data_IF_793775012764
#
_entry.id   IF_793775012764
#
_cell.length_a   1.000
_cell.length_b   1.000
_cell.length_c   1.000
_cell.angle_alpha   90.00
_cell.angle_beta   90.00
_cell.angle_gamma   90.00
#
_symmetry.space_group_name_H-M   'P 1'
#
loop_
_entity.id
_entity.type
_entity.pdbx_description
1 polymer ?
#
# COMPACT_ATOMS: atom_id res chain seq x y z
N UNK A 1 -51.69 20.75 7.36
CA UNK A 1 -49.86 19.92 7.61
C UNK A 1 -49.73 19.51 8.93
N UNK A 2 -49.89 18.25 9.26
CA UNK A 2 -49.05 17.73 10.43
C UNK A 2 -48.56 16.75 10.74
N UNK A 3 -47.43 16.83 12.04
CA UNK A 3 -45.89 16.14 11.78
C UNK A 3 -46.73 14.56 12.69
N UNK A 4 -46.36 13.46 12.25
CA UNK A 4 -46.25 12.45 13.12
C UNK A 4 -45.18 12.06 13.52
N UNK A 5 -45.29 11.95 15.27
CA UNK A 5 -44.08 10.75 15.76
C UNK A 5 -44.74 9.67 16.27
N UNK A 6 -43.77 8.55 16.28
CA UNK A 6 -44.07 7.65 17.65
C UNK A 6 -44.05 6.19 16.97
N UNK A 7 -43.72 5.51 17.05
CA UNK A 7 -43.30 4.26 17.19
C UNK A 7 -44.05 2.35 16.42
N UNK A 8 -44.19 1.43 16.02
CA UNK A 8 -44.11 0.76 17.11
C UNK A 8 -42.25 -0.36 16.86
N UNK A 9 -41.06 -0.11 17.46
CA UNK A 9 -39.93 -0.86 17.81
C UNK A 9 -40.32 -2.10 18.67
N UNK A 10 -41.22 -2.04 18.64
CA UNK A 10 -41.65 -3.45 20.19
C UNK A 10 -42.19 -5.07 19.34
N UNK A 11 -42.11 -5.19 17.75
CA UNK A 11 -42.47 -6.21 17.07
C UNK A 11 -41.26 -7.28 16.88
N UNK A 12 -40.15 -6.44 16.81
CA UNK A 12 -39.20 -7.06 16.26
C UNK A 12 -38.39 -7.89 17.26
N UNK A 13 -38.42 -7.31 18.55
CA UNK A 13 -37.65 -8.05 19.90
C UNK A 13 -38.00 -9.13 20.20
N UNK A 14 -39.52 -9.63 20.36
CA UNK A 14 -40.40 -10.72 20.67
C UNK A 14 -39.82 -11.98 19.23
N UNK A 15 -39.31 -11.89 18.68
CA UNK A 15 -39.17 -12.76 17.32
C UNK A 15 -37.70 -13.72 17.88
N UNK A 16 -36.88 -12.87 18.41
CA UNK A 16 -35.41 -13.26 18.36
C UNK A 16 -35.22 -14.10 19.43
N UNK A 17 -36.18 -13.82 20.85
CA UNK A 17 -35.98 -14.61 21.55
C UNK A 17 -36.37 -15.83 21.72
N UNK A 18 -36.98 -16.28 20.63
CA UNK A 18 -37.48 -18.10 20.23
C UNK A 18 -36.97 -19.00 19.84
N UNK A 19 -35.52 -18.76 19.59
CA UNK A 19 -34.64 -19.86 19.60
C UNK A 19 -33.50 -20.25 20.26
N UNK A 20 -33.60 -20.08 21.46
CA UNK A 20 -32.85 -20.14 22.58
C UNK A 20 -32.70 -22.24 22.25
N UNK A 21 -31.10 -22.02 21.81
CA UNK A 21 -31.15 -23.57 21.56
C UNK A 21 -30.26 -24.24 22.81
N UNK A 22 -30.80 -24.95 23.53
CA UNK A 22 -30.47 -25.64 24.67
C UNK A 22 -30.05 -26.77 24.23
N UNK A 23 -28.35 -26.94 24.95
CA UNK A 23 -28.07 -28.64 25.13
C UNK A 23 -28.66 -30.02 24.43
N UNK A 24 -27.59 -30.85 23.63
CA UNK A 24 -26.97 -32.24 24.37
C UNK A 24 -26.25 -32.80 23.62
N UNK A 25 -25.35 -33.62 24.17
CA UNK A 25 -24.45 -34.60 23.63
C UNK A 25 -24.90 -36.17 23.37
N UNK A 26 -23.80 -36.93 22.40
CA UNK A 26 -24.21 -38.24 22.20
C UNK A 26 -25.01 -39.31 22.11
N UNK A 27 -24.90 -39.42 20.68
CA UNK A 27 -25.24 -40.74 20.69
C UNK A 27 -24.21 -41.45 18.94
N UNK A 28 -23.45 -42.50 19.57
CA UNK A 28 -22.88 -43.67 18.77
C UNK A 28 -22.61 -44.02 16.92
N UNK A 29 -21.94 -43.84 16.21
CA UNK A 29 -21.88 -45.00 15.41
C UNK A 29 -22.70 -45.89 15.06
N UNK A 30 -23.47 -45.45 13.25
CA UNK A 30 -23.74 -46.74 12.57
C UNK A 30 -23.30 -46.78 11.33
N UNK A 31 -22.30 -47.31 10.70
CA UNK A 31 -22.31 -48.31 9.85
C UNK A 31 -22.69 -47.76 8.10
N UNK A 32 -21.36 -48.08 7.65
CA UNK A 32 -21.53 -48.78 6.41
C UNK A 32 -21.86 -47.70 4.67
N UNK A 33 -21.15 -47.01 4.37
CA UNK A 33 -21.03 -46.80 2.58
C UNK A 33 -22.32 -47.27 1.87
N UNK A 34 -21.98 -46.02 0.73
CA UNK A 34 -22.36 -45.29 -0.25
C UNK A 34 -23.79 -44.05 -0.15
N UNK A 35 -22.91 -42.92 -0.07
CA UNK A 35 -23.58 -42.08 -0.45
C UNK A 35 -22.54 -41.31 -1.11
N UNK A 36 -22.87 -41.09 -2.76
CA UNK A 36 -22.08 -39.59 -3.38
C UNK A 36 -22.80 -38.67 -2.40
N UNK A 37 -22.15 -38.06 -2.38
CA UNK A 37 -22.31 -36.39 -0.91
C UNK A 37 -22.60 -35.62 -1.83
N UNK A 38 -23.93 -35.06 -1.90
CA UNK A 38 -24.50 -34.02 -2.02
C UNK A 38 -23.17 -32.99 -1.74
N UNK A 39 -23.02 -32.08 -2.66
CA UNK A 39 -22.59 -31.15 -2.41
C UNK A 39 -23.20 -29.71 -2.27
N UNK A 40 -23.05 -29.60 -1.05
CA UNK A 40 -23.81 -28.07 -0.77
C UNK A 40 -22.80 -26.98 -0.48
N UNK A 41 -23.52 -25.90 -1.29
CA UNK A 41 -22.94 -24.43 -1.01
C UNK A 41 -23.22 -23.96 0.06
N UNK A 42 -21.80 -23.98 0.69
CA UNK A 42 -21.62 -23.06 2.13
C UNK A 42 -21.98 -21.46 1.36
N UNK A 43 -23.12 -21.04 2.07
CA UNK A 43 -23.47 -19.53 1.96
C UNK A 43 -21.81 -18.97 2.59
N UNK A 44 -21.20 -18.77 2.83
CA UNK A 44 -20.10 -18.16 3.02
C UNK A 44 -20.63 -16.05 2.85
N UNK A 45 -21.08 -15.93 3.73
CA UNK A 45 -21.34 -14.47 3.89
C UNK A 45 -19.90 -13.66 4.32
N UNK A 46 -19.65 -12.82 3.46
CA UNK A 46 -18.31 -12.30 3.65
C UNK A 46 -19.16 -11.04 4.43
N UNK A 47 -18.42 -10.93 5.39
CA UNK A 47 -18.93 -9.54 6.43
C UNK A 47 -18.41 -8.47 5.69
N UNK A 48 -18.99 -7.56 4.74
CA UNK A 48 -18.63 -6.97 4.39
C UNK A 48 -18.38 -6.03 5.59
N UNK A 49 -17.12 -5.56 6.03
CA UNK A 49 -16.97 -4.64 7.20
C UNK A 49 -17.30 -3.23 6.86
N UNK A 50 -18.42 -2.48 6.96
CA UNK A 50 -18.70 -0.95 6.42
C UNK A 50 -17.98 -0.72 5.71
N UNK A 51 -18.84 -0.52 4.22
CA UNK A 51 -18.21 0.70 4.00
C UNK A 51 -18.30 2.08 4.68
N UNK A 52 -17.02 2.55 4.63
CA UNK A 52 -16.09 3.61 5.31
C UNK A 52 -16.76 4.44 4.59
N UNK A 53 -17.05 5.79 4.99
CA UNK A 53 -17.61 6.93 4.25
C UNK A 53 -16.55 7.59 3.70
N UNK A 54 -15.14 6.99 3.43
CA UNK A 54 -14.25 7.76 2.47
C UNK A 54 -14.14 7.50 1.29
N UNK A 55 -14.70 8.70 0.82
CA UNK A 55 -14.87 9.25 -0.70
C UNK A 55 -13.65 9.35 -1.36
N UNK A 56 -13.20 7.68 -2.44
CA UNK A 56 -11.97 7.59 -2.84
C UNK A 56 -11.79 8.97 -4.00
N UNK A 57 -10.23 9.87 -3.62
CA UNK A 57 -10.23 10.71 -4.48
C UNK A 57 -9.52 10.54 -5.49
N UNK A 58 -9.87 10.35 -6.52
CA UNK A 58 -9.64 9.76 -7.82
C UNK A 58 -8.44 10.51 -8.52
N UNK A 59 -7.32 9.37 -8.70
CA UNK A 59 -5.91 10.26 -8.92
C UNK A 59 -6.28 10.89 -10.16
N UNK A 60 -5.85 11.56 -10.83
CA UNK A 60 -5.65 12.32 -11.78
C UNK A 60 -4.98 11.43 -12.74
N UNK A 61 -6.03 10.61 -13.76
CA UNK A 61 -4.90 10.58 -14.85
C UNK A 61 -3.90 11.56 -15.31
N UNK A 62 -2.96 11.53 -14.66
CA UNK A 62 -1.43 12.22 -15.12
C UNK A 62 -1.10 10.90 -16.44
N UNK A 63 -1.16 11.29 -17.71
CA UNK A 63 -1.42 10.92 -19.02
C UNK A 63 0.00 10.69 -19.36
N UNK A 64 0.72 10.13 -18.35
CA UNK A 64 2.67 9.88 -18.81
C UNK A 64 2.10 8.51 -19.66
N UNK A 65 1.80 9.46 -21.50
CA UNK A 65 1.37 8.60 -22.20
C UNK A 65 3.26 8.05 -22.53
N UNK A 66 2.95 6.78 -22.01
CA UNK A 66 4.31 5.71 -22.10
C UNK A 66 4.07 6.01 -23.75
N UNK A 67 5.62 6.19 -24.40
CA UNK A 67 5.48 6.33 -25.92
C UNK A 67 4.54 4.96 -26.45
N UNK A 68 3.60 5.88 -27.15
CA UNK A 68 2.50 4.41 -27.42
C UNK A 68 3.23 3.78 -28.42
N UNK A 69 3.83 2.39 -28.45
CA UNK A 69 4.67 1.45 -28.87
C UNK A 69 3.77 0.70 -29.56
N UNK A 70 3.07 1.11 -30.66
CA UNK A 70 2.80 0.63 -32.28
C UNK A 70 1.72 -1.03 -31.82
N UNK A 71 1.00 -0.91 -30.73
CA UNK A 71 -0.20 -1.68 -30.30
C UNK A 71 -1.23 -1.35 -30.22
N UNK A 72 -1.47 -0.98 -31.55
CA UNK A 72 -2.97 -0.17 -32.48
C UNK A 72 -4.00 -0.95 -31.95
N UNK A 73 -5.13 -0.71 -31.10
CA UNK A 73 -6.51 -1.52 -30.38
C UNK A 73 -7.21 -1.94 -32.15
N UNK A 74 -6.77 -0.81 -32.78
CA UNK A 74 -7.82 -1.79 -34.16
C UNK A 74 -6.17 -2.90 -34.55
N UNK A 75 -5.59 -2.97 -34.53
CA UNK A 75 -5.02 -4.63 -34.60
C UNK A 75 -5.30 -5.78 -34.20
N UNK A 76 -5.17 -5.44 -32.62
CA UNK A 76 -5.95 -5.79 -31.35
C UNK A 76 -7.27 -6.88 -31.87
N UNK A 77 -8.14 -5.77 -32.02
CA UNK A 77 -9.60 -5.63 -32.15
C UNK A 77 -9.64 -6.40 -33.87
N UNK A 78 -8.79 -6.17 -34.90
CA UNK A 78 -8.47 -7.34 -35.97
C UNK A 78 -8.07 -8.52 -35.98
N UNK A 79 -7.02 -8.50 -35.08
CA UNK A 79 -6.76 -9.87 -34.47
C UNK A 79 -7.78 -10.84 -34.02
N UNK A 80 -8.79 -9.99 -33.23
CA UNK A 80 -9.76 -10.90 -31.99
C UNK A 80 -11.10 -11.54 -33.35
N UNK A 81 -10.89 -10.22 -34.41
CA UNK A 81 -12.22 -10.78 -35.46
C UNK A 81 -11.87 -11.88 -36.72
N UNK A 82 -10.71 -11.91 -36.92
CA UNK A 82 -9.52 -12.77 -37.65
C UNK A 82 -9.44 -14.21 -36.68
N UNK A 83 -9.30 -14.08 -35.87
CA UNK A 83 -9.53 -15.42 -34.79
C UNK A 83 -11.13 -15.91 -35.06
N UNK A 84 -11.99 -15.08 -34.57
CA UNK A 84 -13.15 -15.65 -34.22
C UNK A 84 -13.89 -15.54 -36.00
N UNK A 85 -13.00 -15.32 -36.99
CA UNK A 85 -13.19 -15.97 -38.32
C UNK A 85 -12.70 -17.33 -38.53
N UNK A 86 -11.06 -17.18 -38.46
CA UNK A 86 -10.93 -18.43 -38.31
C UNK A 86 -11.24 -19.90 -37.38
N UNK A 87 -11.81 -19.77 -36.69
CA UNK A 87 -12.50 -20.69 -35.60
C UNK A 87 -14.33 -20.70 -36.25
N UNK A 88 -14.63 -19.60 -36.75
CA UNK A 88 -15.67 -20.18 -37.32
C UNK A 88 -15.99 -20.73 -38.74
N UNK A 89 -14.67 -20.96 -39.35
CA UNK A 89 -13.88 -21.36 -40.33
C UNK A 89 -13.54 -22.73 -40.36
N UNK A 90 -13.07 -23.03 -39.20
CA UNK A 90 -12.45 -24.31 -38.56
C UNK A 90 -13.49 -25.12 -38.16
N UNK A 91 -14.39 -24.65 -37.88
CA UNK A 91 -15.79 -25.09 -36.86
C UNK A 91 -16.69 -25.43 -38.55
N UNK A 92 -16.88 -25.16 -39.31
CA UNK A 92 -17.74 -24.97 -40.69
C UNK A 92 -17.38 -26.11 -41.78
N UNK A 93 -15.62 -26.04 -41.80
CA UNK A 93 -14.90 -27.21 -42.43
C UNK A 93 -14.35 -28.19 -41.44
N UNK A 94 -15.03 -28.60 -40.29
CA UNK A 94 -14.80 -29.63 -39.66
C UNK A 94 -15.68 -30.21 -39.36
N UNK A 95 -17.23 -29.26 -39.83
CA UNK A 95 -18.36 -30.42 -40.24
C UNK A 95 -17.82 -31.63 -41.55
N UNK A 96 -17.16 -32.22 -40.96
CA UNK A 96 -17.66 -33.65 -41.88
C UNK A 96 -19.31 -34.14 -42.15
N UNK A 97 -19.73 -34.28 -43.17
CA UNK A 97 -21.29 -34.84 -43.32
C UNK A 97 -20.68 -35.89 -42.27
N UNK A 98 -22.14 -36.01 -41.05
CA UNK A 98 -21.98 -37.31 -39.82
C UNK A 98 -22.25 -38.33 -41.00
N UNK A 99 -21.28 -38.95 -41.13
CA UNK A 99 -21.55 -40.05 -41.73
C UNK A 99 -21.75 -41.37 -40.76
N UNK A 100 -23.33 -41.51 -41.19
CA UNK A 100 -24.25 -42.30 -40.67
C UNK A 100 -23.08 -43.52 -39.98
N UNK A 101 -22.89 -44.43 -38.70
CA UNK A 101 -22.09 -45.45 -38.36
C UNK A 101 -22.25 -46.36 -39.54
N UNK A 102 -21.81 -46.46 -40.54
CA UNK A 102 -21.23 -47.86 -41.27
C UNK A 102 -21.20 -49.13 -40.09
N UNK A 103 -22.30 -49.57 -39.71
CA UNK A 103 -21.94 -50.56 -38.83
C UNK A 103 -21.02 -51.14 -38.85
N UNK A 104 -19.88 -51.22 -38.14
CA UNK A 104 -18.31 -52.54 -37.80
C UNK A 104 -18.84 -53.65 -38.27
N UNK A 105 -18.40 -54.51 -39.26
CA UNK A 105 -18.24 -56.18 -39.52
C UNK A 105 -17.79 -56.62 -38.35
N UNK A 106 -18.10 -57.91 -37.53
CA UNK A 106 -17.77 -58.13 -36.74
C UNK A 106 -16.72 -58.43 -36.56
N UNK A 107 -15.91 -58.98 -37.26
CA UNK A 107 -14.33 -59.08 -37.71
C UNK A 107 -13.82 -57.77 -36.96
N UNK A 108 -13.82 -56.40 -37.62
CA UNK A 108 -13.39 -55.37 -37.53
C UNK A 108 -13.50 -55.28 -35.99
N UNK A 109 -14.98 -55.51 -35.19
CA UNK A 109 -14.55 -55.12 -33.91
C UNK A 109 -13.93 -56.21 -32.93
N UNK A 110 -14.04 -57.33 -33.16
CA UNK A 110 -12.90 -58.47 -32.50
C UNK A 110 -11.82 -58.20 -33.07
N UNK A 111 -11.00 -57.38 -34.17
CA UNK A 111 -9.58 -57.03 -34.03
C UNK A 111 -9.47 -55.74 -33.17
N UNK A 112 -10.52 -54.74 -33.58
CA UNK A 112 -10.09 -53.43 -32.61
C UNK A 112 -10.38 -53.66 -31.29
N UNK A 113 -11.44 -54.81 -30.77
CA UNK A 113 -11.09 -54.95 -29.45
C UNK A 113 -9.76 -55.72 -28.94
N UNK A 114 -9.24 -56.91 -29.05
CA UNK A 114 -8.54 -57.06 -29.37
C UNK A 114 -7.27 -56.95 -29.15
N UNK A 115 -6.63 -55.67 -30.09
CA UNK A 115 -5.83 -54.37 -30.11
C UNK A 115 -5.48 -53.98 -28.92
N UNK A 116 -6.68 -52.98 -28.41
CA UNK A 116 -7.45 -52.15 -27.48
C UNK A 116 -7.06 -53.10 -25.78
N UNK A 117 -7.26 -54.06 -26.03
CA UNK A 117 -7.02 -54.77 -24.63
C UNK A 117 -5.89 -55.62 -24.61
N UNK A 118 -4.92 -55.35 -25.81
CA UNK A 118 -3.21 -55.61 -25.80
C UNK A 118 -3.55 -56.83 -25.92
N UNK A 119 -4.14 -57.91 -26.50
CA UNK A 119 -3.93 -59.78 -26.67
C UNK A 119 -4.02 -59.77 -27.85
N UNK A 120 -2.46 -59.43 -28.38
CA UNK A 120 -1.57 -59.76 -29.66
C UNK A 120 -1.83 -61.25 -29.82
N UNK A 121 -1.13 -62.35 -28.89
CA UNK A 121 -1.00 -63.47 -29.56
C UNK A 121 -2.42 -64.52 -29.83
N UNK A 122 -3.67 -63.81 -29.18
CA UNK A 122 -5.38 -64.27 -29.36
C UNK A 122 -5.59 -63.36 -30.44
N UNK A 123 -5.39 -62.25 -31.25
CA UNK A 123 -5.49 -61.56 -32.24
C UNK A 123 -5.02 -62.57 -33.47
N UNK A 124 -3.64 -63.26 -33.71
CA UNK A 124 -2.99 -63.51 -34.02
C UNK A 124 -3.27 -65.04 -34.79
N UNK A 125 -3.84 -65.44 -33.42
CA UNK A 125 -4.54 -66.71 -33.80
C UNK A 125 -5.79 -66.87 -34.47
N UNK A 126 -6.72 -65.74 -34.16
CA UNK A 126 -8.00 -65.46 -34.23
C UNK A 126 -8.29 -65.05 -36.27
N UNK A 127 -7.03 -64.40 -36.31
CA UNK A 127 -6.29 -63.49 -38.08
C UNK A 127 -6.37 -64.87 -38.58
N UNK A 128 -5.59 -66.08 -38.18
CA UNK A 128 -5.43 -66.95 -38.94
C UNK A 128 -5.90 -68.20 -38.94
N UNK A 129 -7.15 -68.82 -38.10
CA UNK A 129 -8.03 -69.25 -38.08
C UNK A 129 -9.48 -68.74 -39.36
N UNK A 130 -9.58 -67.31 -39.35
CA UNK A 130 -10.18 -66.63 -40.05
C UNK A 130 -10.11 -66.96 -41.42
N UNK A 131 -8.94 -66.11 -41.85
CA UNK A 131 -8.74 -66.51 -42.80
C UNK A 131 -8.78 -67.93 -43.68
N UNK A 132 -8.41 -69.08 -42.42
CA UNK A 132 -7.77 -70.27 -43.09
C UNK A 132 -9.97 -70.81 -43.66
N UNK A 133 -10.65 -70.05 -42.45
CA UNK A 133 -12.32 -70.69 -42.65
C UNK A 133 -13.05 -69.43 -44.18
N UNK A 134 -12.35 -68.53 -44.74
CA UNK A 134 -12.88 -67.93 -45.80
C UNK A 134 -12.12 -68.44 -46.80
N UNK A 135 -10.91 -69.32 -47.16
CA UNK A 135 -10.48 -70.25 -47.89
C UNK A 135 -10.92 -71.54 -48.19
N UNK A 136 -12.29 -71.66 -47.20
CA UNK A 136 -12.40 -73.43 -47.18
C UNK A 136 -13.93 -73.04 -47.88
N UNK A 137 -14.26 -71.61 -48.08
CA UNK A 137 -15.53 -71.45 -48.88
C UNK A 137 -16.88 -71.52 -47.71
N UNK A 138 -16.71 -71.38 -46.72
CA UNK A 138 -17.71 -71.05 -45.77
C UNK A 138 -18.25 -69.85 -45.53
N UNK A 139 -19.09 -69.40 -46.28
CA UNK A 139 -19.50 -68.04 -46.70
C UNK A 139 -20.45 -67.89 -45.92
N UNK A 140 -21.63 -68.71 -44.91
CA UNK A 140 -22.51 -68.40 -44.05
C UNK A 140 -22.38 -67.23 -43.10
N UNK A 141 -20.90 -67.34 -43.09
CA UNK A 141 -20.32 -66.90 -41.50
C UNK A 141 -20.31 -64.66 -41.72
N UNK A 142 -20.64 -64.16 -43.28
CA UNK A 142 -20.52 -63.01 -43.51
C UNK A 142 -21.63 -61.97 -43.50
N UNK A 143 -22.98 -63.10 -43.00
CA UNK A 143 -24.25 -62.56 -42.79
C UNK A 143 -24.36 -62.72 -41.17
N UNK A 144 -23.21 -62.72 -40.25
CA UNK A 144 -23.81 -62.30 -39.24
C UNK A 144 -23.48 -60.95 -38.83
N UNK A 145 -24.43 -60.25 -38.48
CA UNK A 145 -24.68 -58.78 -38.87
C UNK A 145 -24.08 -57.92 -37.90
N UNK A 146 -24.54 -56.91 -37.46
CA UNK A 146 -23.49 -55.58 -37.36
C UNK A 146 -23.60 -56.10 -35.52
N UNK A 147 -22.03 -55.53 -35.00
CA UNK A 147 -22.06 -54.96 -34.13
C UNK A 147 -23.31 -54.91 -33.04
N UNK A 148 -23.49 -55.33 -31.78
CA UNK A 148 -24.52 -54.66 -30.94
C UNK A 148 -24.53 -53.36 -30.09
N UNK A 149 -25.38 -52.35 -31.13
CA UNK A 149 -25.34 -50.82 -31.08
C UNK A 149 -25.22 -50.59 -29.02
N UNK A 150 -25.03 -51.64 -28.39
CA UNK A 150 -24.56 -51.21 -26.85
C UNK A 150 -23.21 -51.47 -26.55
N UNK A 151 -22.03 -51.42 -27.72
CA UNK A 151 -21.04 -51.73 -27.48
C UNK A 151 -20.20 -50.14 -27.40
N UNK A 152 -21.06 -49.63 -29.14
CA UNK A 152 -20.31 -48.52 -29.63
C UNK A 152 -21.03 -47.81 -28.45
N UNK A 153 -22.12 -47.33 -27.66
CA UNK A 153 -22.44 -46.90 -27.00
C UNK A 153 -21.96 -46.73 -25.51
N UNK A 154 -20.84 -47.13 -25.25
CA UNK A 154 -20.65 -48.01 -24.17
C UNK A 154 -19.19 -46.92 -24.24
N UNK A 155 -18.65 -47.45 -25.49
CA UNK A 155 -17.20 -46.62 -26.16
C UNK A 155 -17.30 -45.42 -26.25
N UNK A 156 -18.80 -44.75 -26.57
CA UNK A 156 -18.59 -43.49 -26.64
C UNK A 156 -18.76 -42.86 -25.54
N UNK A 157 -19.60 -43.37 -24.67
CA UNK A 157 -19.64 -42.73 -22.92
C UNK A 157 -18.67 -43.30 -22.62
N UNK A 158 -17.59 -43.76 -22.60
CA UNK A 158 -16.00 -43.89 -21.95
C UNK A 158 -15.51 -42.97 -22.61
N UNK A 159 -16.00 -42.77 -23.58
CA UNK A 159 -14.37 -41.36 -24.31
C UNK A 159 -15.36 -40.08 -24.03
N UNK A 160 -16.30 -39.97 -23.90
CA UNK A 160 -16.85 -38.54 -23.15
C UNK A 160 -16.68 -38.60 -21.51
N UNK A 161 -16.66 -39.64 -21.10
CA UNK A 161 -16.09 -39.41 -19.19
C UNK A 161 -14.83 -39.51 -19.52
N UNK A 162 -14.35 -39.29 -20.29
CA UNK A 162 -12.17 -39.11 -20.08
C UNK A 162 -12.76 -37.54 -20.42
N UNK A 163 -13.19 -36.92 -21.57
CA UNK A 163 -13.45 -35.68 -21.79
C UNK A 163 -13.94 -35.14 -20.48
N UNK A 164 -15.18 -35.40 -19.94
CA UNK A 164 -15.48 -34.79 -18.75
C UNK A 164 -14.58 -34.56 -18.02
N UNK A 165 -13.90 -35.46 -17.48
CA UNK A 165 -12.55 -36.25 -16.11
C UNK A 165 -11.90 -35.32 -16.70
N UNK A 166 -11.23 -34.64 -17.71
CA UNK A 166 -10.28 -34.07 -18.71
C UNK A 166 -10.59 -32.20 -18.05
N UNK A 167 -11.68 -32.02 -18.74
CA UNK A 167 -12.27 -30.52 -18.32
C UNK A 167 -12.50 -30.53 -16.90
N UNK A 168 -13.30 -30.84 -15.69
CA UNK A 168 -13.23 -31.22 -14.53
C UNK A 168 -11.64 -30.87 -14.24
N UNK A 169 -10.90 -31.46 -14.45
CA UNK A 169 -9.78 -30.89 -14.09
C UNK A 169 -9.41 -29.58 -14.11
N UNK A 170 -9.19 -29.46 -16.02
CA UNK A 170 -8.97 -28.02 -16.16
C UNK A 170 -9.48 -26.79 -15.76
N UNK A 171 -11.26 -27.07 -15.15
CA UNK A 171 -11.92 -26.20 -14.45
C UNK A 171 -11.80 -25.77 -13.17
N UNK A 172 -11.16 -27.10 -12.45
CA UNK A 172 -10.84 -26.90 -10.93
C UNK A 172 -9.30 -26.17 -10.81
N UNK A 173 -8.35 -26.13 -12.31
CA UNK A 173 -7.30 -25.94 -12.06
C UNK A 173 -7.61 -24.46 -12.32
N UNK A 174 -8.47 -23.72 -13.38
CA UNK A 174 -8.39 -22.28 -13.75
C UNK A 174 -9.66 -21.25 -12.26
N UNK A 175 -10.16 -22.49 -11.78
CA UNK A 175 -10.88 -21.96 -10.35
C UNK A 175 -9.86 -21.80 -9.46
N UNK A 176 -8.96 -22.54 -9.42
CA UNK A 176 -7.71 -22.73 -8.06
C UNK A 176 -6.60 -21.31 -8.23
N UNK A 177 -6.95 -21.23 -9.39
CA UNK A 177 -5.77 -20.31 -10.27
C UNK A 177 -6.76 -18.70 -10.06
N UNK A 178 -8.43 -18.68 -10.11
CA UNK A 178 -8.83 -17.08 -9.93
C UNK A 178 -9.02 -16.84 -8.22
N UNK A 179 -9.06 -18.30 -7.42
CA UNK A 179 -8.62 -17.99 -5.82
C UNK A 179 -7.42 -17.26 -5.60
N UNK A 180 -6.57 -18.05 -5.84
CA UNK A 180 -5.54 -17.24 -5.87
C UNK A 180 -4.88 -15.70 -6.64
N UNK A 181 -5.48 -15.67 -7.94
CA UNK A 181 -5.43 -14.36 -8.12
C UNK A 181 -6.40 -13.34 -7.31
N UNK A 182 -7.59 -13.76 -6.79
CA UNK A 182 -8.16 -12.90 -5.96
C UNK A 182 -7.74 -12.52 -4.82
N UNK A 183 -7.24 -13.63 -4.03
CA UNK A 183 -6.00 -12.97 -2.50
C UNK A 183 -5.24 -12.43 -2.47
N UNK A 184 -4.83 -12.29 -4.29
CA UNK A 184 -3.57 -11.36 -4.00
C UNK A 184 -4.10 -9.81 -4.54
N UNK A 185 -4.93 -9.41 -5.05
CA UNK A 185 -5.86 -8.45 -5.20
C UNK A 185 -6.66 -7.93 -4.00
N UNK A 186 -7.10 -9.14 -3.16
CA UNK A 186 -7.79 -8.24 -1.88
C UNK A 186 -6.35 -8.34 -0.85
N UNK A 187 -5.17 -8.62 -0.97
CA UNK A 187 -3.72 -7.97 -0.46
C UNK A 187 -3.39 -6.62 -0.59
N UNK A 188 -3.50 -6.47 -1.62
CA UNK A 188 -2.52 -5.23 -2.40
C UNK A 188 -3.96 -4.31 -1.99
N UNK A 189 -4.93 -4.58 -2.18
CA UNK A 189 -6.32 -3.61 -1.86
C UNK A 189 -6.31 -2.86 -0.18
N UNK A 190 -5.85 -4.23 0.61
CA UNK A 190 -5.96 -3.85 1.70
C UNK A 190 -4.69 -3.32 2.07
N UNK A 191 -3.56 -3.09 1.67
CA UNK A 191 -2.77 -2.60 1.86
C UNK A 191 -2.60 -0.99 1.32
N UNK A 192 -3.04 -1.12 0.20
CA UNK A 192 -3.29 0.05 -0.09
C UNK A 192 -4.15 0.80 0.74
N UNK A 193 -5.46 -0.02 1.51
CA UNK A 193 -6.37 0.85 2.26
C UNK A 193 -5.55 1.14 3.57
N UNK A 194 -4.77 0.22 4.26
CA UNK A 194 -3.63 0.67 5.27
C UNK A 194 -3.12 1.49 4.88
N UNK A 195 -2.27 1.76 3.60
CA UNK A 195 -1.31 2.70 3.83
C UNK A 195 -1.86 4.24 3.84
N UNK A 196 -3.00 4.39 3.11
CA UNK A 196 -3.89 5.64 2.91
C UNK A 196 -4.11 5.96 4.34
N UNK A 197 -4.97 5.00 5.22
CA UNK A 197 -4.92 5.34 6.91
C UNK A 197 -4.05 5.85 7.13
N UNK A 198 -2.69 5.30 6.87
CA UNK A 198 -1.50 5.58 8.06
C UNK A 198 -1.19 7.30 7.66
N UNK A 199 -1.00 7.62 5.82
CA UNK A 199 -0.93 8.86 5.35
C UNK A 199 -1.40 9.91 6.28
N UNK A 200 -3.17 9.85 6.09
CA UNK A 200 -4.07 10.54 6.44
C UNK A 200 -3.55 10.91 8.37
N UNK A 201 -3.39 9.85 9.00
CA UNK A 201 -3.02 10.15 9.94
C UNK A 201 -1.87 11.30 10.00
N UNK A 202 -0.96 10.81 9.26
CA UNK A 202 0.62 11.64 9.32
C UNK A 202 -0.03 13.20 8.70
N UNK A 203 -0.36 13.15 7.48
CA UNK A 203 -1.36 14.68 7.37
C UNK A 203 -1.85 15.53 8.36
N UNK A 204 -2.79 14.81 8.57
CA UNK A 204 -3.60 15.41 10.07
C UNK A 204 -2.32 16.03 10.85
N UNK A 205 -1.70 15.15 11.71
CA UNK A 205 -0.71 15.35 12.87
C UNK A 205 -0.30 16.87 12.07
N UNK A 206 0.55 16.51 10.66
CA UNK A 206 1.53 17.97 9.97
C UNK A 206 0.36 19.26 9.85
N UNK A 207 -0.90 19.01 9.79
CA UNK A 207 -1.87 19.84 9.87
C UNK A 207 -2.15 20.88 10.76
N UNK A 208 -2.09 19.78 12.33
CA UNK A 208 -2.42 20.61 13.34
C UNK A 208 -0.78 21.08 14.09
N UNK A 209 0.56 20.81 13.47
CA UNK A 209 2.02 21.43 13.83
C UNK A 209 1.76 22.57 13.19
N UNK A 210 1.61 22.62 11.80
CA UNK A 210 1.27 23.98 11.02
C UNK A 210 0.42 24.83 11.58
N UNK A 211 -0.67 24.62 12.04
CA UNK A 211 -1.44 25.27 12.74
C UNK A 211 -1.28 26.03 13.86
N UNK A 212 -0.37 25.26 14.84
CA UNK A 212 0.26 25.64 16.50
C UNK A 212 1.45 26.55 15.65
N UNK A 213 2.17 26.81 14.73
CA UNK A 213 3.77 27.33 14.17
C UNK A 213 2.76 28.35 13.85
N UNK A 214 1.68 28.96 13.09
CA UNK A 214 0.86 29.84 12.28
C UNK A 214 0.66 30.35 13.86
N UNK A 215 -0.29 29.94 14.78
CA UNK A 215 -0.63 30.50 16.07
C UNK A 215 0.25 31.27 17.20
N UNK A 216 1.39 30.62 16.78
CA UNK A 216 2.78 30.78 17.74
C UNK A 216 3.68 32.15 17.15
N UNK A 217 3.68 32.66 15.52
CA UNK A 217 4.35 33.52 15.04
C UNK A 217 2.94 34.73 15.16
N UNK A 218 1.97 34.41 15.11
CA UNK A 218 0.85 35.69 15.27
C UNK A 218 1.04 36.03 16.61
N UNK A 219 1.17 35.13 17.65
CA UNK A 219 1.69 35.99 18.52
C UNK A 219 3.01 36.43 19.14
N UNK A 220 3.75 36.58 18.00
CA UNK A 220 4.79 37.34 18.10
C UNK A 220 4.64 38.74 17.62
N UNK A 221 3.40 38.81 16.57
CA UNK A 221 3.01 40.33 16.48
C UNK A 221 3.04 41.32 16.94
N UNK A 222 2.42 41.33 18.08
CA UNK A 222 1.79 42.07 19.12
C UNK A 222 3.31 42.37 19.85
N UNK A 223 4.46 41.08 20.23
CA UNK A 223 5.31 41.98 20.71
C UNK A 223 6.18 42.74 20.23
N UNK A 224 6.49 42.45 18.46
CA UNK A 224 7.52 43.09 17.71
C UNK A 224 6.80 44.50 17.99
N UNK A 225 5.54 44.70 17.84
CA UNK A 225 4.94 46.25 17.87
C UNK A 225 5.24 46.56 19.03
N UNK A 226 5.03 46.25 20.53
CA UNK A 226 5.14 46.93 21.59
C UNK A 226 6.41 47.36 22.03
N UNK A 227 7.65 46.42 20.89
CA UNK A 227 9.08 46.41 21.16
C UNK A 227 9.22 47.98 20.20
N UNK A 228 8.46 47.89 19.19
CA UNK A 228 8.96 49.17 17.90
C UNK A 228 8.47 50.38 18.57
N UNK A 229 7.42 50.54 19.05
CA UNK A 229 6.50 51.61 20.07
C UNK A 229 7.85 52.18 21.08
N UNK A 230 8.25 50.94 21.63
CA UNK A 230 8.98 51.51 22.59
C UNK A 230 10.13 51.98 22.52
N UNK A 231 10.85 50.92 21.67
CA UNK A 231 11.75 52.43 20.73
C UNK A 231 12.32 53.15 19.99
N UNK A 232 10.78 53.50 19.54
CA UNK A 232 10.84 54.88 19.27
C UNK A 232 10.17 56.25 20.10
N UNK A 233 9.71 55.68 20.99
CA UNK A 233 9.93 56.71 22.34
C UNK A 233 11.15 56.68 23.20
N UNK A 234 11.64 55.10 23.48
CA UNK A 234 13.45 56.30 23.89
C UNK A 234 14.00 57.00 22.72
N UNK A 235 13.87 56.91 21.44
CA UNK A 235 14.45 57.74 20.34
C UNK A 235 14.36 58.92 21.09
N UNK A 236 12.88 59.39 21.14
CA UNK A 236 12.22 60.77 21.29
C UNK A 236 12.67 61.24 22.81
N UNK A 237 12.77 60.37 23.91
CA UNK A 237 13.16 60.83 24.85
C UNK A 237 14.55 60.97 25.15
N UNK A 238 15.29 60.32 24.42
CA UNK A 238 16.88 60.66 24.12
C UNK A 238 17.15 62.05 23.78
N UNK A 239 16.55 62.12 22.47
CA UNK A 239 16.47 63.30 21.53
C UNK A 239 16.57 64.62 22.74
N UNK A 240 15.18 64.73 23.65
CA UNK A 240 14.97 65.77 24.37
C UNK A 240 15.84 65.96 25.54
N UNK A 241 16.19 64.69 26.26
CA UNK A 241 16.97 65.09 27.37
C UNK A 241 18.52 65.25 27.11
N UNK A 242 18.88 65.08 25.00
CA UNK A 242 20.01 65.19 24.65
C UNK A 242 20.05 67.17 24.50
N UNK A 243 18.66 67.55 24.23
CA UNK A 243 18.92 68.77 23.91
C UNK A 243 18.88 69.53 25.44
N UNK A 244 17.61 69.14 26.47
CA UNK A 244 18.41 69.84 28.23
C UNK A 244 19.55 69.59 28.52
N UNK A 245 20.28 68.78 27.87
CA UNK A 245 21.98 68.60 28.30
C UNK A 245 22.86 69.64 27.53
N UNK A 246 22.38 70.18 26.89
CA UNK A 246 23.25 71.20 25.81
C UNK A 246 22.68 72.24 25.98
N UNK A 247 21.52 72.42 26.70
CA UNK A 247 21.11 73.93 27.22
C UNK A 247 22.15 74.07 28.47
N UNK A 248 22.18 73.05 29.38
CA UNK A 248 23.02 72.76 30.84
C UNK A 248 24.20 72.90 30.70
N UNK A 249 25.31 72.58 29.20
CA UNK A 249 25.98 72.83 29.46
C UNK A 249 26.81 74.17 28.19
N UNK A 250 25.41 74.34 27.54
CA UNK A 250 25.76 76.28 27.07
C UNK A 250 25.68 76.63 28.40
N UNK A 251 24.65 76.95 29.49
CA UNK A 251 24.34 77.44 30.59
C UNK A 251 26.09 77.76 31.38
N UNK A 252 26.33 76.27 31.87
CA UNK A 252 28.04 76.43 32.19
C UNK A 252 28.54 76.74 31.36
N UNK A 253 29.03 76.69 30.26
CA UNK A 253 29.96 77.12 29.48
C UNK A 253 29.88 78.94 29.47
N UNK A 254 28.72 79.57 29.52
CA UNK A 254 28.64 80.65 29.88
C UNK A 254 28.99 81.25 31.44
N UNK A 255 29.01 80.62 32.43
CA UNK A 255 29.01 81.29 33.53
C UNK A 255 30.45 80.97 33.27
N UNK A 256 30.85 79.66 33.42
CA UNK A 256 32.56 79.47 33.59
C UNK A 256 33.70 80.79 32.14
N UNK A 257 32.53 80.87 31.33
CA UNK A 257 33.27 82.66 30.55
C UNK A 257 33.28 83.45 31.44
N UNK A 258 32.32 83.85 32.16
CA UNK A 258 31.68 85.09 32.80
C UNK A 258 33.02 85.07 33.74
N UNK A 259 33.15 83.75 34.71
CA UNK A 259 33.75 83.32 36.02
C UNK A 259 35.68 83.54 35.62
N UNK A 260 35.71 83.13 34.44
CA UNK A 260 37.11 83.44 33.61
C UNK A 260 37.62 84.56 33.60
N UNK A 261 36.70 85.64 33.13
CA UNK A 261 36.71 87.30 32.96
C UNK A 261 36.90 88.19 34.05
N UNK A 262 35.82 87.06 35.04
CA UNK A 262 36.32 88.14 36.59
C UNK A 262 38.11 87.52 36.99
N UNK A 263 38.15 86.61 36.87
CA UNK A 263 39.50 85.62 37.13
C UNK A 263 40.74 86.45 36.67
N UNK A 264 40.56 86.60 35.45
CA UNK A 264 41.38 87.40 34.30
C UNK A 264 41.80 88.91 34.89
N UNK A 265 40.53 89.64 35.79
CA UNK A 265 40.85 90.80 36.53
C UNK A 265 41.67 91.00 37.94
N UNK A 266 41.96 89.55 38.30
CA UNK A 266 42.50 89.12 39.66
C UNK A 266 44.18 88.45 39.57
N UNK A 267 44.35 88.59 38.54
CA UNK A 267 45.52 88.42 38.46
C UNK A 267 46.33 89.26 38.57
N UNK A 268 46.67 88.96 40.44
CA UNK A 268 48.43 88.83 41.32
C UNK A 268 48.09 87.87 42.13
N UNK A 269 48.53 87.11 41.75
CA UNK A 269 48.97 85.89 43.02
C UNK A 269 48.06 85.28 43.21
N UNK A 270 48.47 83.61 43.27
CA UNK A 270 49.01 82.60 43.58
C UNK A 270 49.21 81.47 43.28
N UNK A 271 50.09 80.46 42.89
CA UNK A 271 50.74 79.55 42.60
C UNK A 271 49.74 78.20 42.61
N UNK A 272 49.84 77.15 41.54
CA UNK A 272 50.14 75.91 41.20
C UNK A 272 49.96 75.15 42.79
N UNK A 273 49.27 74.44 42.65
CA UNK A 273 49.01 72.77 43.37
C UNK A 273 48.87 71.86 42.07
N UNK A 274 50.01 71.04 41.92
CA UNK A 274 49.99 69.72 41.12
C UNK A 274 48.67 68.84 41.57
N UNK A 275 47.68 68.60 41.33
CA UNK A 275 47.47 67.29 41.70
C UNK A 275 47.59 66.34 40.61
N UNK A 276 47.81 65.13 40.83
CA UNK A 276 48.75 64.14 40.02
C UNK A 276 46.90 63.06 39.60
N UNK A 277 46.91 62.86 39.01
CA UNK A 277 45.40 62.08 38.56
C UNK A 277 46.07 60.44 38.66
N UNK A 278 45.68 59.37 40.11
CA UNK A 278 45.58 58.47 39.82
C UNK A 278 45.07 57.56 38.26
N UNK A 279 46.04 57.06 37.73
CA UNK A 279 45.66 56.05 36.80
C UNK A 279 45.64 54.41 36.83
N UNK A 280 43.98 54.66 37.45
CA UNK A 280 43.96 53.02 37.98
C UNK A 280 43.51 52.55 36.79
N UNK A 281 43.87 51.38 36.57
CA UNK A 281 43.94 50.26 35.00
C UNK A 281 42.23 49.95 34.87
N UNK A 282 41.67 50.46 34.10
CA UNK A 282 40.86 50.83 33.37
C UNK A 282 40.99 48.76 32.50
N UNK A 283 40.41 47.81 33.65
CA UNK A 283 40.08 46.45 32.84
C UNK A 283 38.77 46.59 32.04
N UNK A 284 38.98 47.16 31.05
CA UNK A 284 37.56 46.33 29.76
C UNK A 284 36.48 46.41 30.55
N UNK A 285 35.24 46.73 31.14
CA UNK A 285 34.15 46.26 31.62
C UNK A 285 33.30 46.17 30.54
N UNK A 286 33.78 44.98 30.09
CA UNK A 286 32.69 44.40 29.02
C UNK A 286 30.88 44.53 29.50
N UNK A 287 30.88 44.79 28.34
CA UNK A 287 29.30 45.49 28.22
C UNK A 287 28.34 44.25 28.52
N UNK A 288 27.24 44.18 28.92
CA UNK A 288 26.07 42.77 29.14
C UNK A 288 25.93 42.26 28.18
N UNK A 289 25.81 43.02 27.01
CA UNK A 289 25.56 42.26 25.51
C UNK A 289 27.11 41.94 25.11
N UNK A 290 28.21 42.34 25.19
CA UNK A 290 29.45 41.75 24.87
C UNK A 290 29.88 40.27 25.67
N UNK A 291 29.50 40.24 27.38
CA UNK A 291 29.37 39.50 27.51
C UNK A 291 28.76 38.16 27.37
N UNK A 292 27.25 38.44 26.91
CA UNK A 292 26.53 37.66 26.50
C UNK A 292 26.37 37.11 25.33
N UNK A 293 27.36 37.25 24.43
CA UNK A 293 27.49 36.85 23.27
C UNK A 293 29.06 36.04 23.02
N UNK A 294 30.06 36.27 24.07
CA UNK A 294 30.96 35.54 24.65
C UNK A 294 30.23 33.93 25.66
N UNK A 295 29.48 34.63 26.39
CA UNK A 295 29.20 32.98 26.68
C UNK A 295 28.19 31.86 26.10
N UNK A 296 27.44 32.79 24.76
CA UNK A 296 26.85 31.54 23.83
C UNK A 296 27.70 31.04 23.13
N UNK A 297 28.99 32.06 22.74
CA UNK A 297 30.18 31.20 21.48
C UNK A 297 30.69 29.86 22.28
N UNK A 298 30.48 30.02 23.86
CA UNK A 298 31.51 29.00 24.23
C UNK A 298 30.42 28.04 24.40
N UNK A 299 29.01 27.81 25.05
CA UNK A 299 27.82 26.76 24.80
C UNK A 299 28.06 26.21 23.43
N UNK A 300 28.07 27.15 22.34
CA UNK A 300 27.82 26.12 20.97
C UNK A 300 29.19 25.23 20.92
N UNK A 301 30.25 25.94 21.62
CA UNK A 301 31.65 24.80 21.05
C UNK A 301 31.68 23.50 22.11
N UNK A 302 30.74 23.63 23.02
CA UNK A 302 30.75 22.63 24.11
C UNK A 302 29.47 21.80 23.48
N UNK A 303 28.56 22.23 22.83
CA UNK A 303 27.48 21.45 22.01
C UNK A 303 27.61 20.69 20.67
N UNK A 304 28.68 21.00 20.13
CA UNK A 304 29.57 20.74 19.01
C UNK A 304 30.17 19.36 19.29
N UNK A 305 31.29 19.39 20.19
CA UNK A 305 31.90 18.88 20.73
C UNK A 305 30.94 17.14 21.45
N UNK A 306 29.85 17.53 22.07
CA UNK A 306 29.00 16.48 22.12
C UNK A 306 28.87 15.93 21.25
N UNK A 307 28.12 16.48 20.12
CA UNK A 307 27.38 15.76 19.27
C UNK A 307 28.14 15.24 18.25
N UNK A 308 29.42 15.38 18.31
CA UNK A 308 30.82 14.54 17.26
C UNK A 308 31.15 13.54 18.47
N UNK A 309 31.14 13.68 19.65
CA UNK A 309 30.99 12.15 20.48
C UNK A 309 29.92 11.06 20.62
N UNK A 310 28.67 11.99 20.39
CA UNK A 310 27.92 11.17 20.36
C UNK A 310 27.91 10.42 18.74
N UNK A 311 27.76 11.12 18.05
CA UNK A 311 28.59 10.34 16.39
C UNK A 311 28.94 9.20 16.31
N UNK A 312 30.40 9.43 17.10
CA UNK A 312 31.54 8.43 17.00
C UNK A 312 31.08 6.95 17.92
N UNK A 313 30.32 7.51 18.97
CA UNK A 313 29.71 6.22 19.51
C UNK A 313 28.84 5.53 19.18
N UNK A 314 27.94 6.45 18.18
CA UNK A 314 27.31 5.72 17.13
C UNK A 314 27.43 4.93 16.22
N UNK A 315 29.13 5.08 15.16
CA UNK A 315 29.58 4.89 14.42
C UNK A 315 29.70 3.49 15.30
N UNK A 316 30.76 3.51 16.32
CA UNK A 316 31.42 2.07 17.10
C UNK A 316 30.79 0.86 17.28
N UNK A 317 28.62 1.30 17.89
CA UNK A 317 27.31 0.60 18.03
C UNK A 317 27.52 0.00 16.71
N UNK A 318 27.40 1.03 15.63
CA UNK A 318 26.94 0.36 14.59
C UNK A 318 27.78 -0.76 13.90
N UNK A 319 29.30 -0.39 13.85
CA UNK A 319 30.73 -1.17 13.06
C UNK A 319 30.35 -2.41 14.22
N UNK A 320 29.89 -2.48 15.50
CA UNK A 320 29.81 -3.59 16.52
C UNK A 320 28.86 -4.47 16.23
N UNK A 321 28.02 -4.21 15.94
CA UNK A 321 26.31 -4.72 15.71
C UNK A 321 26.88 -5.24 13.77
N UNK A 322 27.04 -4.72 13.37
CA UNK A 322 27.42 -5.38 11.95
C UNK A 322 28.85 -6.86 11.98
N UNK A 323 29.44 -6.51 13.09
CA UNK A 323 30.54 -7.27 13.33
C UNK A 323 29.94 -8.91 13.96
N UNK A 324 29.02 -8.68 14.51
CA UNK A 324 28.37 -9.19 15.69
C UNK A 324 27.16 -10.14 14.57
N UNK A 325 26.79 -9.65 13.91
CA UNK A 325 25.96 -10.39 12.55
C UNK A 325 26.26 -11.03 11.66
N UNK A 326 27.74 -10.34 11.07
CA UNK A 326 28.45 -11.01 10.08
C UNK A 326 29.39 -12.66 10.96
N UNK A 327 29.45 -12.57 11.93
CA UNK A 327 29.67 -13.76 13.30
C UNK A 327 28.68 -14.77 13.32
N UNK A 328 27.62 -14.45 13.14
CA UNK A 328 26.44 -15.49 13.22
C UNK A 328 25.89 -16.36 12.48
N UNK A 329 26.64 -15.73 11.09
CA UNK A 329 26.18 -16.66 9.12
C UNK A 329 26.84 -17.46 9.10
N UNK A 330 28.28 -17.54 9.73
CA UNK A 330 29.32 -18.93 9.51
C UNK A 330 28.71 -20.08 10.38
N UNK A 331 28.33 -21.56 9.78
CA UNK A 331 28.14 -22.47 10.01
C UNK A 331 29.21 -23.37 10.80
#
# INVERSE_FOLDING_TARGET
>A
MAAKQGLPTLALRVLEEAMGMGLTAARDTAEAVAAEGAYYLEQVTVTEASEDDYEYEEIPDDNFSIPEGEEDLAKAIQMVQEQATDTQILEQKTVLPSKQPVPEVIEDFLCNFLIKMGMTRTLDCFQSEWYELIQKGLTELRDLGNVPDVYTQNMLLENENKNLKKDLKHYKQAADKAREDLLKTQKERDFHRMHHKRIVQEKNKLINDLKGLKLHYASYEPTIRVLHEKHHTLLKQKMLTSLERDRAVGQISGLQATLKNMEIGHNYHASEIRVVPNHEKENAMEGPTQKGLREAREKNKSNTKIKDNTKVWLFVVISIKSYLTLRSSDP
#
